data_IF_536069579257
#
_entry.id   IF_536069579257
#
_cell.length_a   1.000
_cell.length_b   1.000
_cell.length_c   1.000
_cell.angle_alpha   90.00
_cell.angle_beta   90.00
_cell.angle_gamma   90.00
#
_symmetry.space_group_name_H-M   'P 1'
#
loop_
_entity.id
_entity.type
_entity.pdbx_description
1 polymer ?
#
# COMPACT_ATOMS: atom_id res chain seq x y z
N UNK A 1 -3.96 -19.41 -6.14
CA UNK A 1 -3.29 -18.12 -6.70
C UNK A 1 -2.56 -18.20 -5.75
N UNK A 2 -1.56 -17.19 -6.11
CA UNK A 2 -0.24 -16.52 -5.07
C UNK A 2 -0.66 -15.50 -4.81
N UNK A 3 0.14 -15.46 -3.49
CA UNK A 3 0.03 -13.93 -3.06
C UNK A 3 0.80 -12.70 -4.24
N UNK A 4 1.20 -13.47 -4.93
CA UNK A 4 2.18 -12.73 -6.23
C UNK A 4 0.45 -12.32 -7.18
N UNK A 5 0.20 -13.40 -7.55
CA UNK A 5 -0.99 -13.52 -8.61
C UNK A 5 -2.15 -12.76 -8.35
N UNK A 6 -2.51 -12.80 -6.81
CA UNK A 6 -3.79 -11.39 -6.16
C UNK A 6 -3.46 -10.40 -6.38
N UNK A 7 -2.12 -10.09 -5.62
CA UNK A 7 -1.84 -8.40 -5.65
C UNK A 7 -1.64 -7.87 -7.31
N UNK A 8 -1.45 -8.83 -8.12
CA UNK A 8 -1.08 -8.21 -9.49
C UNK A 8 -2.56 -8.24 -10.16
N UNK A 9 -3.55 -8.58 -9.88
CA UNK A 9 -5.21 -8.46 -9.40
C UNK A 9 -5.71 -7.42 -9.25
N UNK A 10 -4.88 -6.58 -8.64
CA UNK A 10 -5.74 -5.23 -7.81
C UNK A 10 -5.04 -4.32 -9.41
N UNK A 11 -6.35 -3.54 -9.55
CA UNK A 11 -6.35 -1.98 -9.79
C UNK A 11 -5.76 -1.20 -8.88
N UNK A 12 -4.13 -0.84 -8.87
CA UNK A 12 -4.26 -0.13 -8.02
C UNK A 12 -4.52 1.41 -8.11
N UNK A 13 -4.97 1.56 -9.57
CA UNK A 13 -5.49 2.89 -10.14
C UNK A 13 -6.64 3.65 -9.24
N UNK A 14 -6.37 5.16 -9.03
CA UNK A 14 -7.18 5.72 -7.57
C UNK A 14 -7.60 5.24 -6.75
N UNK A 15 -6.67 3.94 -5.93
CA UNK A 15 -7.78 2.82 -4.79
C UNK A 15 -7.07 4.11 -3.23
N UNK A 16 -7.99 4.52 -2.61
CA UNK A 16 -7.65 5.37 -1.10
C UNK A 16 -7.25 3.83 -0.36
N UNK A 17 -6.31 5.16 -0.29
CA UNK A 17 -5.44 4.34 1.41
C UNK A 17 -6.21 4.96 2.48
N UNK A 18 -6.21 3.88 3.02
CA UNK A 18 -6.76 4.21 4.50
C UNK A 18 -6.07 4.32 5.70
N UNK A 19 -4.86 3.93 5.64
CA UNK A 19 -3.62 4.08 6.70
C UNK A 19 -2.30 3.77 5.90
N UNK A 20 -1.12 4.18 6.21
CA UNK A 20 0.30 4.24 5.92
C UNK A 20 0.55 3.92 7.54
N UNK A 21 1.70 2.82 7.88
CA UNK A 21 2.44 2.66 9.52
C UNK A 21 3.60 1.89 8.93
N UNK A 22 4.82 2.69 9.89
CA UNK A 22 6.05 1.87 9.92
C UNK A 22 6.10 0.73 11.22
N UNK A 23 6.32 -0.15 10.90
CA UNK A 23 6.42 -0.95 12.22
C UNK A 23 7.51 -1.24 12.20
N UNK A 24 8.59 -0.72 13.11
CA UNK A 24 9.62 -0.89 13.37
C UNK A 24 10.12 -2.19 14.44
N UNK A 25 8.96 -3.46 14.85
CA UNK A 25 9.31 -4.67 15.36
C UNK A 25 10.28 -4.46 16.54
N UNK A 26 11.19 -5.70 16.72
CA UNK A 26 11.97 -5.71 17.34
C UNK A 26 13.82 -5.12 16.87
N UNK A 27 13.19 -4.14 15.77
CA UNK A 27 14.26 -3.14 15.13
C UNK A 27 15.19 -4.01 14.20
N UNK A 28 14.83 -5.60 14.09
CA UNK A 28 15.45 -6.25 13.42
C UNK A 28 14.51 -6.44 11.88
N UNK A 29 13.53 -6.22 11.84
CA UNK A 29 12.80 -6.90 11.02
C UNK A 29 11.65 -5.85 10.86
N UNK A 30 11.96 -4.18 10.11
CA UNK A 30 11.02 -3.34 10.15
C UNK A 30 10.29 -3.51 8.69
N UNK A 31 8.97 -3.01 9.29
CA UNK A 31 8.00 -3.66 8.35
C UNK A 31 7.00 -2.26 7.79
N UNK A 32 6.59 -1.72 6.31
CA UNK A 32 5.53 -0.82 6.56
C UNK A 32 4.41 -1.66 5.69
N UNK A 33 3.50 -1.04 6.25
CA UNK A 33 2.43 -1.38 5.70
C UNK A 33 0.92 -0.65 5.51
N UNK A 34 0.23 -0.75 4.61
CA UNK A 34 -0.83 -0.02 3.68
C UNK A 34 -1.83 -0.96 3.81
N UNK A 35 -2.79 -0.04 3.94
CA UNK A 35 -4.01 -0.23 4.28
C UNK A 35 -4.59 0.91 3.16
N UNK A 36 -5.97 -0.18 2.00
CA UNK A 36 -6.20 0.32 1.22
C UNK A 36 -7.45 -0.24 0.85
N UNK A 37 -8.48 0.21 0.69
CA UNK A 37 -10.04 -0.46 -0.10
C UNK A 37 -10.02 -0.58 -1.92
N UNK A 38 -10.87 -1.56 -1.63
CA UNK A 38 -11.17 -2.06 -3.54
C UNK A 38 -12.39 -2.20 -3.49
N UNK A 39 -12.87 -1.56 -4.72
CA UNK A 39 -14.76 -2.26 -4.43
C UNK A 39 -14.91 -3.43 -5.57
N UNK A 40 -15.22 -4.51 -4.96
CA UNK A 40 -15.92 -6.01 -5.21
C UNK A 40 -17.25 -5.79 -5.84
N UNK A 41 -17.09 -5.88 -7.42
CA UNK A 41 -18.29 -6.07 -8.00
C UNK A 41 -19.21 -6.82 -8.49
N UNK A 42 -18.66 -7.78 -7.57
CA UNK A 42 -19.78 -9.12 -7.31
C UNK A 42 -20.62 -8.81 -6.36
N UNK A 43 -19.60 -8.77 -5.11
CA UNK A 43 -20.21 -8.80 -4.29
C UNK A 43 -20.74 -6.88 -3.78
N UNK A 44 -21.01 -6.41 -4.56
CA UNK A 44 -21.49 -4.58 -4.78
C UNK A 44 -20.70 -4.10 -2.87
N UNK A 45 -19.43 -4.61 -2.31
CA UNK A 45 -19.06 -3.86 -1.28
C UNK A 45 -17.76 -3.68 -1.79
N UNK A 46 -16.89 -2.96 -0.75
CA UNK A 46 -15.50 -2.54 -0.33
C UNK A 46 -14.80 -3.49 0.16
N UNK A 47 -13.67 -3.95 -0.14
CA UNK A 47 -12.99 -4.88 0.65
C UNK A 47 -11.95 -4.19 1.13
N UNK A 48 -11.49 -4.48 2.28
CA UNK A 48 -10.15 -3.53 3.03
C UNK A 48 -8.89 -4.84 3.00
N UNK A 49 -8.08 -3.96 2.47
CA UNK A 49 -6.92 -4.74 2.07
C UNK A 49 -5.38 -4.43 2.79
N UNK A 50 -4.79 -5.15 3.60
CA UNK A 50 -3.03 -4.59 3.91
C UNK A 50 -2.60 -5.15 3.10
N UNK A 51 -1.58 -4.42 2.90
CA UNK A 51 -0.49 -5.07 2.64
C UNK A 51 1.02 -4.62 3.16
N UNK A 52 2.11 -5.86 3.90
CA UNK A 52 2.54 -5.45 4.50
C UNK A 52 4.07 -5.66 3.89
N UNK A 53 4.39 -5.08 3.55
CA UNK A 53 6.19 -5.23 2.90
C UNK A 53 7.24 -5.44 4.52
N UNK A 54 7.83 -6.58 4.04
CA UNK A 54 8.75 -7.41 4.97
C UNK A 54 10.22 -7.40 4.61
N UNK A 55 11.21 -6.87 5.82
CA UNK A 55 12.82 -6.88 5.05
C UNK A 55 12.95 -5.29 4.28
N UNK A 56 12.22 -4.38 4.16
CA UNK A 56 12.42 -3.03 3.72
C UNK A 56 14.03 -3.39 3.69
N UNK A 57 14.94 -2.95 1.96
CA UNK A 57 16.10 -2.92 1.64
C UNK A 57 16.21 -1.31 1.63
N UNK A 58 15.07 -0.73 1.05
CA UNK A 58 15.33 1.16 1.01
C UNK A 58 13.76 1.38 1.38
N UNK A 59 13.76 2.45 1.45
CA UNK A 59 12.90 3.68 1.63
C UNK A 59 13.11 4.79 1.53
N UNK A 60 12.71 5.36 0.14
CA UNK A 60 13.06 6.93 -0.08
C UNK A 60 11.48 7.79 -0.48
N UNK A 61 11.94 8.77 0.34
CA UNK A 61 10.47 9.99 -0.63
C UNK A 61 10.96 11.56 -0.74
N UNK A 62 9.94 11.79 -1.65
CA UNK A 62 10.27 13.58 -1.54
C UNK A 62 9.76 13.74 -0.09
N UNK A 63 9.91 14.87 0.51
CA UNK A 63 10.01 15.98 1.61
C UNK A 63 8.13 15.71 1.64
N UNK A 64 7.44 15.03 2.67
CA UNK A 64 6.56 14.78 3.28
C UNK A 64 6.23 15.58 3.93
N UNK A 65 5.03 16.76 3.74
CA UNK A 65 3.93 17.45 4.58
C UNK A 65 3.07 16.73 4.69
N UNK A 66 2.49 16.09 5.52
CA UNK A 66 1.03 15.44 5.59
C UNK A 66 0.28 16.40 6.71
N UNK A 67 -0.93 17.24 5.46
CA UNK A 67 -2.13 17.90 6.37
C UNK A 67 -3.23 16.97 6.56
N UNK A 68 -4.07 17.47 7.27
CA UNK A 68 -5.29 16.57 7.67
C UNK A 68 -5.95 16.87 6.72
N UNK A 69 -6.48 17.11 5.71
CA UNK A 69 -6.98 16.98 4.73
C UNK A 69 -6.12 16.63 3.41
N UNK A 70 -4.92 15.84 3.51
CA UNK A 70 -4.79 14.79 2.33
C UNK A 70 -5.11 13.96 2.16
N UNK A 71 -5.70 13.83 0.70
CA UNK A 71 -5.85 12.53 0.35
C UNK A 71 -4.72 11.54 0.05
N UNK A 72 -4.89 10.01 -0.18
CA UNK A 72 -3.54 9.09 -0.16
C UNK A 72 -4.26 8.31 -1.46
N UNK A 73 -3.20 7.90 -2.47
CA UNK A 73 -4.18 7.15 -3.73
C UNK A 73 -2.92 6.03 -3.35
N UNK A 74 -2.97 5.19 -3.88
CA UNK A 74 -1.70 4.03 -4.43
C UNK A 74 -2.07 3.92 -5.91
N UNK A 75 -0.72 3.87 -5.97
CA UNK A 75 -0.55 3.46 -7.44
C UNK A 75 -0.39 2.35 -8.16
N UNK A 76 1.09 1.92 -8.19
CA UNK A 76 1.54 0.54 -8.43
C UNK A 76 2.59 0.16 -7.40
N UNK A 77 2.58 -1.47 -7.67
CA UNK A 77 3.62 -2.09 -6.58
C UNK A 77 4.07 -3.36 -8.03
N UNK A 78 5.54 -3.47 -7.94
CA UNK A 78 6.09 -4.59 -9.19
C UNK A 78 6.83 -5.13 -8.64
N UNK A 79 6.83 -6.46 -9.35
CA UNK A 79 8.32 -7.44 -8.69
C UNK A 79 9.38 -6.95 -9.81
N UNK A 80 10.77 -6.87 -8.84
CA UNK A 80 11.53 -6.04 -9.97
C UNK A 80 12.58 -7.60 -10.39
N UNK A 81 13.50 -7.50 -11.45
CA UNK A 81 13.99 -8.84 -12.18
C UNK A 81 14.98 -9.03 -11.36
N UNK A 82 15.45 -8.59 -10.33
CA UNK A 82 16.22 -9.13 -9.16
C UNK A 82 15.61 -9.34 -7.94
N UNK A 83 15.11 -9.78 -8.06
CA UNK A 83 14.09 -11.12 -7.15
C UNK A 83 13.41 -10.06 -6.07
N UNK A 84 13.45 -8.38 -5.80
CA UNK A 84 13.20 -7.72 -4.86
C UNK A 84 11.55 -7.25 -5.08
N UNK A 85 10.81 -6.48 -4.41
CA UNK A 85 9.83 -6.41 -4.47
C UNK A 85 9.74 -4.45 -4.25
N UNK A 86 9.05 -3.96 -5.58
CA UNK A 86 9.62 -2.21 -5.59
C UNK A 86 7.85 -2.02 -5.86
N UNK A 87 7.71 -0.89 -5.03
CA UNK A 87 6.57 0.25 -4.95
C UNK A 87 6.34 1.60 -4.94
N UNK A 88 5.35 2.14 -5.82
CA UNK A 88 5.72 3.53 -6.07
C UNK A 88 4.10 3.92 -5.17
N UNK A 89 4.02 4.94 -4.52
CA UNK A 89 2.88 5.09 -3.52
C UNK A 89 3.13 6.98 -4.36
N UNK A 90 1.86 7.51 -4.49
CA UNK A 90 1.88 9.13 -5.16
C UNK A 90 0.43 9.32 -3.80
N UNK A 91 1.26 10.05 -3.31
CA UNK A 91 0.18 11.06 -2.47
C UNK A 91 0.31 12.38 -3.30
N UNK A 92 -1.59 12.38 -3.10
CA UNK A 92 -2.28 13.53 -3.91
C UNK A 92 -2.80 14.58 -2.83
N UNK A 93 -2.30 15.65 -2.21
CA UNK A 93 -2.82 16.28 -1.48
C UNK A 93 -3.86 16.92 -2.02
N UNK A 94 -4.92 17.41 -1.15
CA UNK A 94 -6.05 18.32 -2.05
C UNK A 94 -5.34 19.19 -2.70
N UNK A 95 -5.98 19.98 -3.59
CA UNK A 95 -5.59 20.79 -4.76
C UNK A 95 -5.32 20.15 -5.96
N UNK A 96 -5.31 19.10 -6.49
CA UNK A 96 -4.82 18.29 -7.48
C UNK A 96 -3.46 18.57 -8.16
N UNK A 97 -2.36 18.88 -6.87
CA UNK A 97 -1.27 18.74 -7.12
C UNK A 97 -0.51 17.24 -6.44
N UNK A 98 0.66 16.88 -7.48
CA UNK A 98 1.27 15.30 -7.50
C UNK A 98 2.54 15.98 -6.22
N UNK A 99 2.40 15.25 -5.06
CA UNK A 99 2.80 16.36 -4.23
C UNK A 99 4.33 15.17 -3.28
N UNK A 100 3.92 13.88 -3.47
CA UNK A 100 4.65 13.15 -2.99
C UNK A 100 4.98 11.71 -3.56
N UNK A 101 6.08 10.95 -4.11
CA UNK A 101 6.46 9.95 -4.25
C UNK A 101 7.35 9.04 -3.20
N UNK A 102 6.47 7.97 -2.62
CA UNK A 102 7.00 7.19 -1.91
C UNK A 102 7.87 6.02 -2.67
N UNK A 103 9.00 6.00 -2.78
CA UNK A 103 9.59 4.30 -3.44
C UNK A 103 10.46 3.23 -2.26
N UNK A 104 9.78 2.47 -2.89
CA UNK A 104 9.93 1.19 -1.35
C UNK A 104 10.20 0.02 -1.70
N UNK A 105 11.46 -0.37 -1.19
CA UNK A 105 12.39 -1.83 -1.97
C UNK A 105 12.03 -2.76 -0.81
N UNK A 106 11.65 -4.26 -1.20
CA UNK A 106 11.43 -5.30 0.20
C UNK A 106 11.93 -6.18 -0.69
N UNK A 107 11.98 -7.46 0.50
CA UNK A 107 12.58 -8.74 0.17
C UNK A 107 10.91 -9.86 -0.30
N UNK A 108 10.22 -9.04 1.10
CA UNK A 108 8.82 -10.10 0.77
C UNK A 108 7.82 -9.08 1.35
N UNK A 109 6.38 -9.84 0.57
CA UNK A 109 5.51 -8.81 1.22
C UNK A 109 4.10 -9.69 1.29
N UNK A 110 3.49 -9.24 2.63
CA UNK A 110 2.00 -10.38 2.57
C UNK A 110 1.08 -9.28 2.36
N UNK A 111 0.04 -9.87 1.63
CA UNK A 111 -1.35 -9.05 1.39
C UNK A 111 -2.43 -9.65 1.72
N UNK A 112 -3.07 -9.57 2.63
CA UNK A 112 -3.95 -9.76 3.62
C UNK A 112 -5.70 -8.96 3.09
N UNK A 113 -6.62 -9.71 3.61
CA UNK A 113 -7.72 -9.52 3.49
C UNK A 113 -8.15 -9.08 4.53
N UNK A 114 -8.95 -7.93 5.32
CA UNK A 114 -9.73 -7.56 6.00
C UNK A 114 -10.72 -8.02 5.88
N UNK A 115 -11.44 -8.85 6.05
CA UNK A 115 -12.91 -9.08 6.06
C UNK A 115 -13.57 -8.31 7.24
N UNK A 116 -14.40 -7.33 7.04
CA UNK A 116 -14.86 -6.11 7.77
C UNK A 116 -15.90 -6.99 8.47
N UNK A 117 -15.59 -7.03 10.34
CA UNK A 117 -16.84 -7.19 11.06
C UNK A 117 -17.92 -7.11 10.76
N UNK A 118 -19.29 -8.07 10.11
CA UNK A 118 -19.90 -7.47 10.31
C UNK A 118 -20.90 -6.99 11.36
N UNK A 119 -21.02 -5.19 11.48
CA UNK A 119 -21.84 -5.10 12.84
C UNK A 119 -23.01 -5.55 12.09
N UNK A 120 -23.38 -6.61 13.54
CA UNK A 120 -24.94 -6.66 13.56
C UNK A 120 -25.57 -5.30 14.06
#
# INVERSE_FOLDING_TARGET
>A
MTQLELLQSIDFHDQPVSGLRFELGDMKEPSFVIDFETYDDEAKDFVEWSLQLNDLISFSSTRIEIASDSDFDFFSFHLAMDGTFKGDILLTSGFGKLNVSINLECRSFVLANRVAKTTR
#
